data_IF_987858542618
#
_entry.id   IF_987858542618
#
_cell.length_a   1.000
_cell.length_b   1.000
_cell.length_c   1.000
_cell.angle_alpha   90.00
_cell.angle_beta   90.00
_cell.angle_gamma   90.00
#
_symmetry.space_group_name_H-M   'P 1'
#
loop_
_entity.id
_entity.type
_entity.pdbx_description
1 polymer ?
#
# COMPACT_ATOMS: atom_id res chain seq x y z
N UNK A 1 3.42 -7.27 18.24
CA UNK A 1 2.37 -7.32 17.82
C UNK A 1 0.95 -8.38 17.92
N UNK A 2 0.08 -7.55 17.41
CA UNK A 2 -1.02 -8.41 18.42
C UNK A 2 -2.64 -8.97 17.29
N UNK A 3 -3.13 -9.62 17.73
CA UNK A 3 -3.85 -10.26 17.06
C UNK A 3 -5.19 -9.18 16.55
N UNK A 4 -5.47 -7.93 17.46
CA UNK A 4 -6.36 -6.86 17.18
C UNK A 4 -6.04 -6.21 16.21
N UNK A 5 -4.45 -5.77 16.48
CA UNK A 5 -3.74 -5.37 15.70
C UNK A 5 -3.71 -5.70 14.13
N UNK A 6 -3.02 -7.08 14.01
CA UNK A 6 -3.49 -7.80 12.48
C UNK A 6 -4.78 -7.63 11.88
N UNK A 7 -5.51 -7.94 12.61
CA UNK A 7 -7.40 -8.20 12.19
C UNK A 7 -7.62 -6.74 11.89
N UNK A 8 -7.40 -5.53 12.87
CA UNK A 8 -7.74 -4.04 12.06
C UNK A 8 -6.53 -3.44 11.13
N UNK A 9 -6.08 -4.23 10.57
CA UNK A 9 -4.27 -3.34 9.76
C UNK A 9 -5.54 -4.45 8.38
N UNK A 10 -5.67 -5.98 8.40
CA UNK A 10 -5.76 -6.10 6.94
C UNK A 10 -7.47 -5.97 7.04
N UNK A 11 -8.35 -5.21 7.64
CA UNK A 11 -9.77 -5.01 7.24
C UNK A 11 -9.76 -3.83 6.69
N UNK A 12 -8.12 -3.17 6.40
CA UNK A 12 -7.97 -1.95 5.62
C UNK A 12 -8.59 -0.84 6.12
N UNK A 13 -9.39 -0.79 7.77
CA UNK A 13 -10.35 0.35 8.08
C UNK A 13 -8.99 1.56 8.66
N UNK A 14 -7.43 1.16 8.81
CA UNK A 14 -6.53 2.29 9.21
C UNK A 14 -6.53 2.72 7.99
N UNK A 15 -6.30 2.67 7.00
CA UNK A 15 -6.33 3.06 5.46
C UNK A 15 -7.46 3.94 5.36
N UNK A 16 -9.05 3.50 5.33
CA UNK A 16 -9.95 4.51 5.05
C UNK A 16 -10.70 5.16 6.01
N UNK A 17 -10.13 5.04 6.91
CA UNK A 17 -10.18 6.13 8.12
C UNK A 17 -9.51 7.23 7.97
N UNK A 18 -7.98 6.35 7.48
CA UNK A 18 -6.66 7.77 7.57
C UNK A 18 -7.31 8.83 6.35
N UNK A 19 -7.65 7.76 5.10
CA UNK A 19 -7.88 8.92 3.86
C UNK A 19 -9.13 9.42 4.09
N UNK A 20 -10.13 9.45 4.63
CA UNK A 20 -11.28 10.12 5.32
C UNK A 20 -10.87 10.89 5.46
N UNK A 21 -9.90 10.99 6.85
CA UNK A 21 -9.21 12.00 7.82
C UNK A 21 -8.47 13.07 7.43
N UNK A 22 -7.22 12.55 6.32
CA UNK A 22 -6.54 13.44 5.59
C UNK A 22 -7.68 14.09 4.42
N UNK A 23 -8.14 13.62 3.91
CA UNK A 23 -9.37 14.14 2.59
C UNK A 23 -10.09 15.73 3.86
N UNK A 24 -10.88 14.90 4.72
CA UNK A 24 -11.66 16.07 5.43
C UNK A 24 -10.74 17.00 6.14
N UNK A 25 -9.65 16.67 7.05
CA UNK A 25 -8.84 17.86 7.06
C UNK A 25 -8.21 18.77 6.07
N UNK A 26 -7.94 18.41 4.85
CA UNK A 26 -7.03 19.32 3.73
C UNK A 26 -8.39 20.11 3.36
N UNK A 27 -10.15 19.47 3.65
CA UNK A 27 -10.99 20.27 2.79
C UNK A 27 -10.93 21.42 4.17
N UNK A 28 -10.96 20.97 5.64
CA UNK A 28 -11.84 22.04 5.95
C UNK A 28 -10.71 22.52 7.38
N UNK A 29 -9.76 22.19 7.42
CA UNK A 29 -8.73 22.49 8.92
C UNK A 29 -7.30 22.73 8.41
N UNK A 30 -6.39 23.33 9.33
CA UNK A 30 -5.08 23.56 8.89
C UNK A 30 -4.06 22.13 8.55
N UNK A 31 -3.29 22.46 7.54
CA UNK A 31 -2.68 21.52 7.14
C UNK A 31 -1.37 21.62 8.07
N UNK A 32 -1.04 20.74 8.80
CA UNK A 32 0.24 20.97 9.50
C UNK A 32 0.98 19.99 9.15
N UNK A 33 1.43 19.43 7.90
CA UNK A 33 2.17 18.19 7.60
C UNK A 33 3.70 18.82 7.44
N UNK A 34 4.41 18.13 8.10
CA UNK A 34 5.75 18.93 7.97
C UNK A 34 6.50 18.27 6.59
N UNK A 35 5.90 17.47 5.68
CA UNK A 35 6.33 16.84 4.23
C UNK A 35 5.80 17.79 3.44
N UNK A 36 4.28 18.55 3.79
CA UNK A 36 4.00 19.43 3.42
C UNK A 36 4.22 20.71 2.82
N UNK A 37 4.64 21.45 1.20
CA UNK A 37 5.39 22.00 1.14
C UNK A 37 4.07 23.15 1.59
N UNK A 38 4.53 24.68 1.82
CA UNK A 38 3.42 25.55 2.84
C UNK A 38 3.00 26.47 1.25
N UNK A 39 3.77 26.65 0.43
CA UNK A 39 3.10 26.88 -1.14
C UNK A 39 2.06 25.91 -1.99
N UNK A 40 1.85 24.64 -1.58
CA UNK A 40 0.82 23.72 -1.93
C UNK A 40 -0.49 23.52 -1.05
N UNK A 41 -0.28 24.04 -0.05
CA UNK A 41 -1.71 24.20 0.97
C UNK A 41 -2.92 24.34 0.66
N UNK A 42 -2.84 25.63 -0.50
CA UNK A 42 -4.02 26.51 -0.57
C UNK A 42 -4.55 25.62 -1.83
N UNK A 43 -3.68 24.93 -2.66
CA UNK A 43 -3.94 24.07 -3.88
C UNK A 43 -4.51 22.49 -3.05
N UNK A 44 -3.80 21.99 -2.13
CA UNK A 44 -4.21 21.02 -1.61
C UNK A 44 -5.62 21.06 -1.03
N UNK A 45 -5.92 21.98 -0.29
CA UNK A 45 -7.24 22.16 0.16
C UNK A 45 -8.52 22.33 -1.35
N UNK A 46 -8.00 22.72 -2.07
CA UNK A 46 -9.04 23.34 -3.30
C UNK A 46 -9.27 21.40 -3.85
N UNK A 47 -8.11 20.88 -4.04
CA UNK A 47 -8.45 19.43 -4.70
C UNK A 47 -9.08 18.58 -4.11
N UNK A 48 -9.18 18.83 -2.47
CA UNK A 48 -9.59 18.52 -1.44
C UNK A 48 -11.49 18.18 -1.17
N UNK A 49 -11.59 19.68 -1.29
CA UNK A 49 -12.98 20.42 -1.63
C UNK A 49 -13.46 19.56 -2.98
N UNK A 50 -12.92 20.00 -4.17
CA UNK A 50 -13.59 19.59 -5.46
C UNK A 50 -13.36 18.19 -5.49
N UNK A 51 -12.44 16.69 -4.83
CA UNK A 51 -12.80 15.58 -4.64
C UNK A 51 -14.25 15.53 -3.64
N UNK A 52 -14.41 16.13 -2.42
CA UNK A 52 -16.07 15.97 -1.98
C UNK A 52 -16.86 16.22 -2.88
N UNK A 53 -16.75 17.74 -3.54
CA UNK A 53 -17.92 18.09 -4.58
C UNK A 53 -18.05 17.02 -5.60
N UNK A 54 -17.10 16.65 -5.64
CA UNK A 54 -17.78 15.52 -6.86
C UNK A 54 -17.87 14.52 -6.12
N UNK A 55 -17.54 13.82 -5.24
CA UNK A 55 -18.95 12.40 -4.40
C UNK A 55 -19.83 13.07 -4.25
N UNK A 56 -20.22 14.04 -3.91
CA UNK A 56 -21.23 14.71 -3.48
C UNK A 56 -22.06 14.67 -4.92
N UNK A 57 -21.56 14.83 -5.91
CA UNK A 57 -21.89 14.95 -7.15
C UNK A 57 -22.96 13.85 -7.42
N UNK A 58 -22.04 12.73 -7.69
CA UNK A 58 -21.77 11.31 -7.80
C UNK A 58 -22.99 10.41 -6.87
N UNK A 59 -23.11 11.35 -5.87
CA UNK A 59 -23.70 10.01 -4.84
C UNK A 59 -25.26 10.75 -4.89
N UNK A 60 -25.66 11.95 -5.27
CA UNK A 60 -26.56 12.68 -5.58
C UNK A 60 -27.48 12.76 -6.79
N UNK A 61 -26.27 12.04 -7.93
CA UNK A 61 -27.21 11.99 -9.33
C UNK A 61 -27.52 10.44 -9.48
N UNK A 62 -28.32 10.47 -10.48
CA UNK A 62 -28.49 8.75 -10.64
C UNK A 62 -27.23 7.60 -11.16
N UNK A 63 -26.36 7.79 -11.14
CA UNK A 63 -24.93 7.28 -11.47
C UNK A 63 -24.58 6.84 -10.05
N UNK A 64 -25.34 6.81 -8.55
CA UNK A 64 -24.45 6.47 -7.41
C UNK A 64 -24.39 4.70 -7.43
N UNK A 65 -25.35 4.53 -8.20
CA UNK A 65 -25.24 2.77 -8.34
C UNK A 65 -23.56 2.03 -8.63
N UNK A 66 -23.13 3.12 -9.67
CA UNK A 66 -22.37 2.79 -10.42
C UNK A 66 -20.66 3.35 -9.66
N UNK A 67 -20.86 3.96 -8.82
CA UNK A 67 -19.88 4.64 -7.90
C UNK A 67 -19.19 3.62 -7.33
N UNK A 68 -20.81 3.09 -6.43
CA UNK A 68 -20.64 1.91 -5.19
C UNK A 68 -19.94 0.65 -6.40
N UNK A 69 -20.62 0.42 -7.29
CA UNK A 69 -20.71 -0.97 -7.66
C UNK A 69 -18.91 -1.46 -8.55
N UNK A 70 -18.57 0.04 -9.09
CA UNK A 70 -17.27 -0.32 -9.88
C UNK A 70 -16.28 0.39 -9.55
N UNK A 71 -16.19 1.26 -8.05
CA UNK A 71 -15.38 2.02 -7.41
C UNK A 71 -15.46 1.49 -5.72
N UNK A 72 -16.43 1.74 -5.20
CA UNK A 72 -15.90 1.87 -3.34
C UNK A 72 -16.47 0.02 -3.06
N UNK A 73 -17.01 -0.89 -3.78
CA UNK A 73 -17.09 -1.94 -3.63
C UNK A 73 -16.20 -2.45 -3.96
N UNK A 74 -15.41 -2.84 -5.02
CA UNK A 74 -13.90 -3.29 -5.29
C UNK A 74 -13.17 -2.74 -4.44
N UNK A 75 -13.14 -1.65 -4.39
CA UNK A 75 -11.22 -1.18 -3.48
C UNK A 75 -12.05 -1.62 -2.37
N UNK A 76 -13.48 -2.02 -1.58
CA UNK A 76 -13.36 -2.27 -0.07
C UNK A 76 -12.62 -4.00 0.05
N UNK A 77 -13.63 -4.27 -1.34
CA UNK A 77 -12.92 -6.21 -1.51
C UNK A 77 -11.49 -6.43 -1.54
N UNK A 78 -10.35 -5.34 -1.86
CA UNK A 78 -9.30 -5.81 -2.72
C UNK A 78 -8.06 -4.68 -1.55
N UNK A 79 -8.92 -4.11 -0.53
CA UNK A 79 -8.09 -3.82 0.60
C UNK A 79 -7.34 -4.92 1.01
N UNK A 80 -8.26 -5.65 1.98
CA UNK A 80 -7.47 -6.78 3.00
C UNK A 80 -6.32 -7.35 2.20
N UNK A 81 -6.28 -8.30 0.62
CA UNK A 81 -5.55 -8.56 -0.28
C UNK A 81 -4.37 -7.82 -0.28
N UNK A 82 -4.50 -6.54 -0.26
CA UNK A 82 -3.64 -5.74 -0.63
C UNK A 82 -2.67 -5.36 0.79
N UNK A 83 -3.34 -5.68 1.86
CA UNK A 83 -3.14 -5.05 3.09
C UNK A 83 -1.79 -6.40 3.15
N UNK A 84 -2.23 -7.70 3.24
CA UNK A 84 -1.45 -9.01 3.28
C UNK A 84 -0.27 -8.70 1.97
N UNK A 85 -0.76 -8.24 1.16
CA UNK A 85 0.44 -7.89 -0.06
C UNK A 85 1.72 -6.94 0.71
N UNK A 86 1.37 -5.44 1.24
CA UNK A 86 2.35 -4.69 1.64
C UNK A 86 2.64 -5.31 2.73
N UNK A 87 2.17 -5.78 3.48
CA UNK A 87 2.67 -6.60 4.93
C UNK A 87 3.80 -7.58 4.16
N UNK A 88 3.80 -8.45 3.32
CA UNK A 88 4.70 -8.83 2.75
C UNK A 88 5.96 -8.33 2.50
N UNK A 89 5.20 -7.03 2.10
CA UNK A 89 6.80 -6.29 1.25
C UNK A 89 7.66 -5.27 2.19
N UNK A 90 6.77 -5.31 3.60
CA UNK A 90 8.18 -4.39 4.87
C UNK A 90 7.84 -5.12 6.02
N UNK A 91 6.83 -5.78 6.23
CA UNK A 91 6.11 -6.54 7.79
C UNK A 91 7.57 -7.38 7.81
N UNK A 92 7.95 -7.21 9.55
CA UNK A 92 8.90 -7.46 10.22
C UNK A 92 10.25 -6.81 9.47
N UNK A 93 10.25 -6.20 8.20
CA UNK A 93 11.57 -5.46 7.92
C UNK A 93 11.99 -4.15 8.84
N UNK A 94 13.75 -4.12 9.28
CA UNK A 94 14.23 -2.88 9.77
C UNK A 94 13.44 -1.24 9.68
N UNK A 95 13.59 -0.80 9.85
CA UNK A 95 13.04 0.61 9.96
C UNK A 95 14.42 1.18 9.78
N UNK A 96 15.29 1.08 8.67
CA UNK A 96 16.67 1.44 8.05
C UNK A 96 16.41 2.48 6.44
N UNK A 97 17.49 3.67 6.37
CA UNK A 97 17.54 3.95 5.16
C UNK A 97 17.94 3.10 4.18
N UNK A 98 18.93 1.83 4.65
CA UNK A 98 18.95 0.76 3.08
C UNK A 98 17.85 -0.12 2.42
N UNK A 99 17.10 0.37 1.71
CA UNK A 99 16.42 0.04 0.67
C UNK A 99 15.98 -1.43 0.89
N UNK A 100 17.33 -2.30 0.48
CA UNK A 100 17.31 -3.40 0.32
C UNK A 100 17.53 -4.23 1.49
N UNK A 101 17.29 -3.43 2.86
CA UNK A 101 17.04 -3.98 4.19
C UNK A 101 15.35 -3.90 4.50
N UNK A 102 15.22 -2.85 4.49
CA UNK A 102 13.66 -2.06 4.80
C UNK A 102 12.58 -2.51 3.47
N UNK A 103 12.83 -3.42 2.70
CA UNK A 103 11.95 -3.95 1.84
C UNK A 103 12.09 -5.58 1.68
N UNK A 104 11.31 -6.46 1.47
CA UNK A 104 11.15 -7.15 0.46
C UNK A 104 11.11 -8.13 -0.66
N UNK A 105 11.80 -8.70 -1.06
CA UNK A 105 10.99 -9.72 -2.45
C UNK A 105 10.60 -10.94 -1.67
N UNK A 106 9.21 -10.89 -2.33
CA UNK A 106 8.71 -12.24 -2.37
C UNK A 106 8.75 -12.79 -3.73
N UNK A 107 9.68 -14.31 -4.07
CA UNK A 107 9.19 -15.30 -4.86
C UNK A 107 8.24 -15.71 -4.86
N UNK A 108 7.59 -15.36 -6.01
CA UNK A 108 6.15 -16.21 -5.84
C UNK A 108 5.58 -16.61 -7.56
N UNK A 109 4.48 -17.28 -7.86
CA UNK A 109 4.31 -17.60 -8.97
C UNK A 109 4.18 -16.36 -9.97
N UNK A 110 4.13 -16.89 -11.28
CA UNK A 110 4.03 -16.29 -12.53
C UNK A 110 2.89 -15.62 -12.56
N UNK A 111 1.97 -16.22 -11.95
CA UNK A 111 0.34 -15.20 -12.21
C UNK A 111 0.10 -14.06 -11.14
N UNK A 112 0.92 -14.34 -9.98
CA UNK A 112 0.92 -13.24 -9.02
C UNK A 112 2.04 -11.92 -9.54
N UNK A 113 3.10 -12.41 -10.14
CA UNK A 113 3.92 -11.46 -10.99
C UNK A 113 3.52 -10.75 -12.56
N UNK A 114 2.45 -11.52 -12.75
CA UNK A 114 1.29 -10.63 -14.09
C UNK A 114 0.57 -9.89 -13.44
N UNK A 115 -0.02 -10.24 -12.22
CA UNK A 115 -1.29 -9.52 -11.75
C UNK A 115 -0.83 -8.02 -10.99
N UNK A 116 0.51 -8.15 -10.43
CA UNK A 116 0.82 -7.47 -9.59
C UNK A 116 2.02 -6.75 -10.69
N UNK A 117 2.38 -6.62 -11.84
CA UNK A 117 3.52 -6.19 -12.60
C UNK A 117 4.47 -6.56 -12.05
N UNK A 118 5.34 -7.35 -11.58
CA UNK A 118 6.49 -8.13 -11.20
C UNK A 118 7.03 -7.07 -9.93
N UNK A 119 6.15 -6.27 -9.24
CA UNK A 119 5.97 -5.80 -8.21
C UNK A 119 6.57 -6.36 -6.89
N UNK A 120 6.12 -7.79 -7.03
CA UNK A 120 6.76 -8.57 -5.64
C UNK A 120 8.84 -8.99 -5.75
N UNK A 121 9.03 -8.12 -6.84
CA UNK A 121 10.71 -7.73 -6.78
C UNK A 121 10.37 -6.12 -6.39
N UNK A 122 9.95 -6.16 -4.89
CA UNK A 122 9.90 -4.71 -4.42
C UNK A 122 11.24 -4.04 -3.75
N UNK A 123 11.97 -4.95 -3.50
CA UNK A 123 13.21 -4.59 -3.03
C UNK A 123 14.49 -3.66 -3.99
N UNK A 124 13.71 -4.46 -5.34
CA UNK A 124 14.68 -4.16 -6.03
C UNK A 124 14.18 -2.70 -7.11
N UNK A 125 12.39 -2.38 -6.90
CA UNK A 125 11.71 -1.32 -7.21
C UNK A 125 12.38 -0.40 -6.13
N UNK A 126 12.21 -0.45 -4.81
CA UNK A 126 12.49 0.34 -3.76
C UNK A 126 14.05 1.04 -4.26
N UNK A 127 15.40 -0.35 -4.62
CA UNK A 127 16.40 0.65 -4.70
C UNK A 127 16.50 0.92 -6.16
N UNK A 128 15.57 0.51 -7.20
CA UNK A 128 15.93 1.50 -8.53
C UNK A 128 14.74 1.82 -8.68
N UNK A 129 13.79 2.54 -8.45
CA UNK A 129 12.23 2.86 -9.04
C UNK A 129 12.33 2.94 -10.70
N UNK A 130 13.23 3.78 -10.88
CA UNK A 130 13.39 3.80 -12.44
C UNK A 130 13.12 2.81 -13.40
N UNK A 131 13.81 1.64 -12.99
CA UNK A 131 13.86 0.31 -13.46
C UNK A 131 12.50 0.06 -13.97
N UNK A 132 12.15 -0.05 -15.22
CA UNK A 132 10.20 -0.82 -15.94
C UNK A 132 9.95 -2.12 -15.01
N UNK A 133 9.10 -2.44 -14.67
CA UNK A 133 8.55 -3.71 -14.13
C UNK A 133 8.96 -4.64 -14.79
N UNK A 134 8.85 -4.53 -16.12
CA UNK A 134 9.51 -5.91 -16.92
C UNK A 134 10.49 -6.13 -17.08
N UNK A 135 11.27 -5.42 -16.36
CA UNK A 135 13.15 -5.68 -16.07
C UNK A 135 13.42 -5.94 -14.62
N UNK A 136 12.44 -5.70 -14.12
CA UNK A 136 12.45 -6.28 -12.30
C UNK A 136 13.52 -7.69 -12.22
N UNK A 137 12.89 -8.88 -13.41
CA UNK A 137 13.44 -9.86 -12.98
C UNK A 137 15.01 -10.21 -13.45
N UNK A 138 15.02 -9.41 -14.64
CA UNK A 138 16.55 -9.29 -14.89
C UNK A 138 17.27 -8.50 -13.70
N UNK A 139 16.86 -7.24 -12.90
CA UNK A 139 18.03 -6.21 -12.14
C UNK A 139 17.60 -7.60 -11.10
N UNK A 140 16.61 -8.32 -10.22
CA UNK A 140 16.68 -9.19 -9.50
C UNK A 140 18.17 -10.47 -9.35
N UNK A 141 18.40 -11.08 -11.06
CA UNK A 141 19.57 -11.46 -11.08
C UNK A 141 20.62 -11.00 -10.72
N UNK A 142 20.90 -9.63 -10.64
CA UNK A 142 22.77 -8.74 -10.56
C UNK A 142 22.36 -8.27 -8.95
N UNK A 143 21.28 -8.31 -8.56
CA UNK A 143 21.51 -7.94 -6.75
C UNK A 143 21.13 -9.15 -5.88
N UNK A 144 20.88 -9.87 -6.16
CA UNK A 144 19.84 -11.26 -5.74
C UNK A 144 20.49 -11.40 -4.52
N UNK A 145 22.22 -11.41 -4.33
CA UNK A 145 23.44 -11.55 -3.45
C UNK A 145 23.40 -10.59 -2.40
N UNK A 146 22.70 -9.43 -2.84
CA UNK A 146 22.80 -7.86 -1.84
C UNK A 146 21.25 -7.92 -0.67
N UNK A 147 20.82 -8.65 -1.32
CA UNK A 147 18.97 -8.95 -0.77
C UNK A 147 19.24 -9.56 1.10
N UNK A 148 18.25 -8.34 1.84
CA UNK A 148 18.80 -8.93 3.28
C UNK A 148 17.54 -9.54 3.30
N UNK A 149 15.99 -9.00 2.80
CA UNK A 149 14.78 -9.68 3.46
C UNK A 149 14.30 -10.07 1.90
N UNK A 150 14.04 -11.32 2.26
CA UNK A 150 13.44 -12.71 1.00
C UNK A 150 12.23 -13.39 1.64
N UNK A 151 11.39 -13.53 0.52
CA UNK A 151 10.38 -14.40 1.37
C UNK A 151 10.28 -15.78 0.17
N UNK A 152 10.16 -17.29 0.50
CA UNK A 152 9.68 -17.78 -0.88
C UNK A 152 8.34 -17.97 -0.71
N UNK A 153 7.51 -17.00 -1.22
CA UNK A 153 5.90 -16.95 -1.18
C UNK A 153 5.25 -16.34 -0.08
N UNK A 154 3.76 -15.91 -0.47
CA UNK A 154 3.50 -15.28 0.52
C UNK A 154 2.73 -15.94 1.53
N UNK A 155 2.83 -17.21 1.26
CA UNK A 155 2.05 -18.23 2.19
C UNK A 155 3.37 -18.42 3.56
N UNK A 156 4.44 -18.44 3.01
CA UNK A 156 5.85 -18.63 3.68
C UNK A 156 5.57 -17.17 4.75
N UNK A 157 5.90 -16.16 4.39
CA UNK A 157 5.68 -14.95 5.17
C UNK A 157 4.65 -14.83 5.95
N UNK A 158 3.15 -15.43 5.05
CA UNK A 158 2.41 -15.11 6.15
C UNK A 158 2.58 -16.04 7.72
N UNK A 159 2.62 -17.15 7.51
CA UNK A 159 3.10 -18.16 8.51
C UNK A 159 3.77 -17.90 9.27
N UNK A 160 5.31 -17.16 8.57
CA UNK A 160 6.21 -16.60 9.85
C UNK A 160 5.44 -15.38 10.58
N UNK A 161 4.90 -14.13 9.62
CA UNK A 161 3.98 -13.39 10.71
C UNK A 161 3.58 -13.80 11.45
N UNK A 162 1.97 -14.84 11.15
CA UNK A 162 1.10 -15.61 12.15
C UNK A 162 1.68 -16.46 13.40
N UNK A 163 3.22 -16.76 12.89
CA UNK A 163 3.54 -17.64 14.58
C UNK A 163 4.70 -16.26 15.30
N UNK A 164 4.66 -14.76 15.36
CA UNK A 164 5.48 -14.39 15.77
C UNK A 164 4.06 -13.52 16.24
N UNK A 165 3.23 -13.46 15.82
CA UNK A 165 1.61 -12.91 17.03
C UNK A 165 1.12 -13.67 17.68
N UNK A 166 1.61 -15.32 17.87
CA UNK A 166 1.29 -16.21 18.92
C UNK A 166 2.08 -16.43 19.63
N UNK A 167 3.58 -15.86 19.43
CA UNK A 167 4.55 -15.51 20.67
C UNK A 167 4.82 -14.65 21.33
N UNK A 168 4.29 -13.41 21.13
CA UNK A 168 4.25 -12.48 21.61
C UNK A 168 2.50 -11.85 22.28
#
# INVERSE_FOLDING_TARGET
KTWPGFITYVSGWGYWSGQARVLWTNAFFEITYSYAPRQRRAAMRTEARAILLLYAILMLSSSWSFLLRLWIIPVAIGQPFLRVYLLAEHGMCPHVKSMLENTRTTYTSWVIRAIAWNMPYHAEHHMMPLVPFHKLPALNRLVASRLKQTSNGYAAFLSQYVGALASG
#
